data_IF_348970682905
#
_entry.id   IF_348970682905
#
_cell.length_a   1.000
_cell.length_b   1.000
_cell.length_c   1.000
_cell.angle_alpha   90.00
_cell.angle_beta   90.00
_cell.angle_gamma   90.00
#
_symmetry.space_group_name_H-M   'P 1'
#
loop_
_entity.id
_entity.type
_entity.pdbx_description
1 polymer ?
#
# COMPACT_ATOMS: atom_id res chain seq x y z
N UNK A 1 -35.18 -45.16 15.97
CA UNK A 1 -33.85 -45.59 15.48
C UNK A 1 -34.21 -44.75 13.98
N UNK A 2 -35.19 -45.00 13.38
CA UNK A 2 -35.25 -44.52 11.76
C UNK A 2 -35.25 -42.39 11.81
N UNK A 3 -35.97 -41.99 12.98
CA UNK A 3 -35.84 -40.65 13.16
C UNK A 3 -34.61 -39.96 13.26
N UNK A 4 -33.94 -40.31 14.62
CA UNK A 4 -32.36 -40.20 14.46
C UNK A 4 -31.47 -39.81 13.43
N UNK A 5 -31.76 -41.10 12.50
CA UNK A 5 -30.91 -41.24 11.52
C UNK A 5 -31.14 -40.61 10.31
N UNK A 6 -32.45 -40.11 10.34
CA UNK A 6 -32.96 -38.60 8.96
C UNK A 6 -32.43 -37.47 9.84
N UNK A 7 -32.44 -37.38 10.81
CA UNK A 7 -32.14 -36.18 11.71
C UNK A 7 -30.73 -35.99 11.64
N UNK A 8 -29.79 -36.48 11.74
CA UNK A 8 -28.33 -36.83 11.27
C UNK A 8 -28.05 -36.43 9.80
N UNK A 9 -29.01 -37.36 9.15
CA UNK A 9 -28.44 -37.56 7.46
C UNK A 9 -28.49 -35.88 7.34
N UNK A 10 -29.91 -34.96 7.77
CA UNK A 10 -30.20 -33.88 7.50
C UNK A 10 -29.08 -32.55 8.16
N UNK A 11 -28.87 -32.71 8.90
CA UNK A 11 -27.69 -31.90 9.69
C UNK A 11 -26.57 -32.17 8.75
N UNK A 12 -25.66 -33.03 8.20
CA UNK A 12 -24.87 -33.44 7.90
C UNK A 12 -25.14 -32.63 6.51
N UNK A 13 -26.19 -32.56 5.75
CA UNK A 13 -26.59 -32.37 4.09
C UNK A 13 -26.41 -30.37 4.31
N UNK A 14 -27.20 -30.20 5.56
CA UNK A 14 -26.74 -28.47 6.05
C UNK A 14 -25.62 -28.19 6.06
N UNK A 15 -24.86 -29.03 6.76
CA UNK A 15 -23.25 -28.77 6.92
C UNK A 15 -22.65 -28.70 5.65
N UNK A 16 -23.14 -29.81 5.04
CA UNK A 16 -21.91 -29.59 3.58
C UNK A 16 -22.81 -28.63 2.49
N UNK A 17 -23.91 -28.16 2.40
CA UNK A 17 -24.26 -27.49 1.95
C UNK A 17 -23.80 -26.39 2.58
N UNK A 18 -23.64 -25.23 3.59
CA UNK A 18 -23.38 -24.11 3.77
C UNK A 18 -21.88 -24.58 3.57
N UNK A 19 -20.74 -25.64 3.31
CA UNK A 19 -19.26 -25.47 2.97
C UNK A 19 -19.06 -25.10 1.84
N UNK A 20 -20.60 -25.60 0.50
CA UNK A 20 -20.16 -25.30 -0.98
C UNK A 20 -20.57 -24.00 -1.00
N UNK A 21 -21.17 -22.98 -0.05
CA UNK A 21 -21.70 -22.19 -0.55
C UNK A 21 -20.49 -20.77 0.01
N UNK A 22 -19.69 -20.98 0.95
CA UNK A 22 -18.47 -20.46 1.60
C UNK A 22 -17.98 -19.55 0.53
N UNK A 23 -17.48 -18.73 0.51
CA UNK A 23 -16.88 -18.04 -0.40
C UNK A 23 -15.64 -17.93 -0.03
N UNK A 24 -14.76 -18.89 -1.22
CA UNK A 24 -13.03 -18.70 -0.78
C UNK A 24 -12.34 -17.68 -0.07
N UNK A 25 -11.95 -17.78 0.97
CA UNK A 25 -11.01 -16.60 1.52
C UNK A 25 -10.22 -15.90 0.74
N UNK A 26 -10.63 -14.51 0.25
CA UNK A 26 -9.82 -14.54 -0.75
C UNK A 26 -8.89 -13.07 0.18
N UNK A 27 -7.50 -13.59 -0.04
CA UNK A 27 -6.36 -12.52 0.59
C UNK A 27 -5.61 -11.87 -0.56
N UNK A 28 -6.13 -10.81 -0.33
CA UNK A 28 -5.11 -9.39 -0.50
C UNK A 28 -3.71 -9.28 0.00
N UNK A 29 -2.67 -9.86 -0.88
CA UNK A 29 -1.40 -9.33 -0.44
C UNK A 29 -1.19 -8.00 -0.46
N UNK A 30 -1.09 -6.71 0.77
CA UNK A 30 -0.58 -5.68 0.52
C UNK A 30 0.68 -5.07 1.28
N UNK A 31 1.29 -4.56 0.81
CA UNK A 31 2.51 -4.03 1.02
C UNK A 31 2.48 -1.95 1.60
N UNK A 32 2.74 -1.82 2.02
CA UNK A 32 3.36 -0.14 2.61
C UNK A 32 4.70 -0.14 2.32
N UNK A 33 5.19 0.97 1.58
CA UNK A 33 6.59 1.36 1.24
C UNK A 33 7.08 2.66 0.89
N UNK A 34 8.44 2.77 0.73
CA UNK A 34 8.34 4.42 0.51
C UNK A 34 10.01 4.85 0.79
N UNK A 35 9.91 6.40 0.49
CA UNK A 35 11.36 6.41 1.09
C UNK A 35 10.74 7.80 1.89
N UNK A 36 11.91 8.25 2.76
CA UNK A 36 11.64 9.50 3.31
C UNK A 36 13.63 10.24 2.70
N UNK A 37 13.53 11.43 2.27
CA UNK A 37 14.58 11.90 1.49
C UNK A 37 14.30 13.33 1.57
N UNK A 38 15.55 13.91 2.46
CA UNK A 38 15.94 15.12 3.38
C UNK A 38 17.43 15.82 2.90
N UNK A 39 17.54 16.78 2.37
CA UNK A 39 18.53 17.21 1.47
C UNK A 39 19.14 18.98 2.54
N UNK A 40 20.27 18.63 2.41
CA UNK A 40 21.34 20.64 2.75
C UNK A 40 20.88 20.90 1.90
N UNK A 41 21.17 22.11 1.26
CA UNK A 41 20.78 22.98 0.19
C UNK A 41 21.81 24.39 0.77
N UNK A 42 23.02 24.35 -0.02
CA UNK A 42 23.22 25.48 0.19
C UNK A 42 24.17 26.47 -1.37
N UNK A 43 24.08 27.88 -0.93
CA UNK A 43 24.55 28.35 -2.02
C UNK A 43 25.37 29.54 -1.88
N UNK A 44 26.05 30.51 -2.65
CA UNK A 44 27.01 31.20 -2.33
C UNK A 44 27.22 32.03 -3.35
N UNK A 45 27.24 33.39 -3.34
CA UNK A 45 28.15 33.95 -4.38
C UNK A 45 28.73 35.08 -4.06
N UNK A 46 30.00 34.87 -3.53
CA UNK A 46 31.04 35.51 -2.88
C UNK A 46 31.45 36.45 -2.08
N UNK A 47 29.97 36.83 -1.66
CA UNK A 47 29.74 38.08 -0.45
C UNK A 47 28.62 37.25 0.65
N UNK A 48 27.59 36.33 0.17
CA UNK A 48 26.45 36.04 1.42
C UNK A 48 26.52 34.51 0.91
N UNK A 49 26.66 33.93 1.78
CA UNK A 49 25.92 32.41 1.78
C UNK A 49 24.57 31.79 2.71
N UNK A 50 24.31 30.62 2.24
CA UNK A 50 23.24 30.48 2.74
C UNK A 50 22.77 28.71 3.27
N UNK A 51 22.35 28.02 3.71
CA UNK A 51 21.76 26.81 4.07
C UNK A 51 20.42 26.96 4.24
N UNK A 52 19.98 25.80 3.59
CA UNK A 52 18.37 25.50 3.96
C UNK A 52 18.20 24.01 4.01
N UNK A 53 16.96 23.48 5.23
CA UNK A 53 16.65 21.96 5.00
C UNK A 53 15.57 21.95 4.22
N UNK A 54 15.55 20.80 3.05
CA UNK A 54 14.73 20.94 1.69
C UNK A 54 14.78 19.37 1.43
N UNK A 55 13.43 19.74 1.22
CA UNK A 55 12.60 17.92 0.04
C UNK A 55 13.60 17.70 -0.97
N UNK A 56 13.91 16.77 -1.29
CA UNK A 56 15.13 16.41 -2.43
C UNK A 56 13.85 16.39 -3.97
N UNK A 57 14.00 17.12 -4.40
CA UNK A 57 12.80 17.82 -5.40
C UNK A 57 13.62 16.15 -6.60
N UNK A 58 14.26 16.16 -6.97
CA UNK A 58 14.79 14.83 -7.86
C UNK A 58 14.95 13.57 -7.56
N UNK A 59 14.44 13.23 -6.11
CA UNK A 59 13.80 12.11 -5.53
C UNK A 59 13.27 12.70 -4.08
N UNK A 60 11.98 13.31 -3.75
CA UNK A 60 11.47 13.38 -2.72
C UNK A 60 10.55 12.46 -2.13
N UNK A 61 10.36 12.92 -0.98
CA UNK A 61 9.63 11.99 -0.12
C UNK A 61 8.57 11.03 -0.76
N UNK A 62 8.14 10.22 -0.62
CA UNK A 62 7.11 9.26 -1.05
C UNK A 62 6.72 7.81 -0.83
N UNK A 63 5.51 7.71 -0.69
CA UNK A 63 5.22 6.88 0.31
C UNK A 63 4.10 6.13 -0.91
N UNK A 64 4.16 4.88 -0.76
CA UNK A 64 3.95 4.01 -1.76
C UNK A 64 2.71 2.37 -1.07
N UNK A 65 1.76 2.22 -1.60
CA UNK A 65 0.79 1.27 -1.61
C UNK A 65 0.73 0.62 -2.68
N UNK A 66 0.58 -0.76 -2.43
CA UNK A 66 0.63 -1.89 -3.52
C UNK A 66 -0.24 -2.83 -2.91
N UNK A 67 -1.49 -3.49 -3.61
CA UNK A 67 -2.21 -4.65 -3.32
C UNK A 67 -2.02 -5.58 -4.70
N UNK A 68 -2.35 -6.87 -4.61
CA UNK A 68 -2.37 -7.56 -5.67
C UNK A 68 -3.46 -8.79 -4.61
N UNK A 69 -4.08 -9.48 -5.77
CA UNK A 69 -4.63 -11.00 -5.74
C UNK A 69 -4.47 -11.88 -6.82
N UNK A 70 -4.61 -13.22 -6.73
CA UNK A 70 -4.61 -13.88 -7.70
C UNK A 70 -6.22 -14.68 -7.36
N UNK A 71 -7.20 -14.56 -8.18
CA UNK A 71 -8.23 -15.41 -8.45
C UNK A 71 -7.96 -16.49 -8.97
N UNK A 72 -8.52 -17.68 -8.87
CA UNK A 72 -8.38 -19.04 -9.15
C UNK A 72 -7.37 -19.50 -9.81
N UNK A 73 -5.92 -19.24 -9.30
CA UNK A 73 -5.05 -19.49 -9.81
C UNK A 73 -4.77 -19.03 -11.27
N UNK A 74 -5.67 -17.79 -11.72
CA UNK A 74 -5.76 -17.59 -13.43
C UNK A 74 -5.51 -16.19 -13.68
N UNK A 75 -6.28 -15.38 -12.68
CA UNK A 75 -6.04 -13.94 -12.83
C UNK A 75 -5.36 -13.13 -11.91
N UNK A 76 -4.54 -12.41 -11.66
CA UNK A 76 -3.86 -11.72 -10.89
C UNK A 76 -4.18 -10.01 -11.35
N UNK A 77 -4.96 -9.83 -10.03
CA UNK A 77 -5.50 -8.08 -10.08
C UNK A 77 -4.59 -7.54 -8.95
N UNK A 78 -3.95 -6.42 -8.97
CA UNK A 78 -3.86 -5.48 -8.01
C UNK A 78 -3.80 -4.10 -8.53
N UNK A 79 -3.60 -3.18 -7.39
CA UNK A 79 -3.62 -2.02 -7.53
C UNK A 79 -1.84 -1.29 -6.78
N UNK A 80 -1.47 -0.39 -7.72
CA UNK A 80 -0.21 0.57 -7.41
C UNK A 80 -0.86 2.16 -6.93
N UNK A 81 -0.39 2.57 -6.04
CA UNK A 81 -1.14 4.05 -5.51
C UNK A 81 0.36 4.57 -5.06
N UNK A 82 1.07 5.67 -5.87
CA UNK A 82 2.01 6.10 -5.05
C UNK A 82 1.74 7.91 -5.10
N UNK A 83 2.05 8.27 -4.04
CA UNK A 83 2.13 9.93 -3.54
C UNK A 83 3.46 10.67 -3.26
N UNK A 84 3.66 11.94 -3.56
CA UNK A 84 4.81 12.74 -3.46
C UNK A 84 4.38 13.65 -2.44
N UNK A 85 5.18 13.85 -1.57
CA UNK A 85 4.77 14.88 -0.24
C UNK A 85 6.14 15.49 0.10
N UNK A 86 6.05 16.95 -0.16
CA UNK A 86 6.98 17.52 -0.20
C UNK A 86 6.32 19.00 1.11
N UNK A 87 7.04 19.39 1.94
CA UNK A 87 6.63 20.26 2.83
C UNK A 87 7.73 21.73 2.51
N UNK A 88 9.18 21.34 1.62
CA UNK A 88 9.85 22.06 1.17
C UNK A 88 11.20 21.81 0.00
N UNK A 89 10.10 22.19 -1.13
CA UNK A 89 11.09 21.16 -2.15
C UNK A 89 12.04 22.30 -2.45
N UNK A 90 13.25 21.64 -3.01
CA UNK A 90 14.58 22.42 -3.03
C UNK A 90 14.55 22.87 -4.87
N UNK A 91 13.29 23.01 -5.32
CA UNK A 91 13.49 23.55 -6.44
C UNK A 91 12.46 24.65 -6.00
N UNK A 92 11.84 25.25 -5.33
CA UNK A 92 10.85 26.01 -5.24
C UNK A 92 11.92 27.08 -3.48
N UNK A 93 12.19 26.44 -3.54
CA UNK A 93 12.98 27.05 -2.23
C UNK A 93 13.94 28.06 -2.67
N UNK A 94 13.64 29.82 -2.45
CA UNK A 94 14.93 30.92 -2.26
C UNK A 94 15.76 30.62 -0.93
N UNK A 95 17.54 31.09 -2.09
CA UNK A 95 18.41 31.02 -1.18
C UNK A 95 18.49 32.48 -1.17
N UNK A 96 19.00 32.98 0.15
CA UNK A 96 19.54 34.37 0.22
C UNK A 96 20.87 34.25 0.27
N UNK A 97 20.90 34.56 -0.90
CA UNK A 97 22.15 35.53 -1.44
C UNK A 97 22.41 36.30 -2.60
#
# INVERSE_FOLDING_TARGET
MKKLSQLGIFALTIALTILLILPAAQALDFKISGQLNRAVLWGDNGNDDDVKFVDNDNSSTRFRFTGSNTFNDVWTVGFKWENQMESNSSSDTDIDI
#
